data_IF_774106729575
#
_entry.id   IF_774106729575
#
_cell.length_a   1.000
_cell.length_b   1.000
_cell.length_c   1.000
_cell.angle_alpha   90.00
_cell.angle_beta   90.00
_cell.angle_gamma   90.00
#
_symmetry.space_group_name_H-M   'P 1'
#
loop_
_entity.id
_entity.type
_entity.pdbx_description
1 polymer ?
#
# COMPACT_ATOMS: atom_id res chain seq x y z
N UNK A 1 41.16 -8.02 19.69
CA UNK A 1 40.43 -8.11 21.35
C UNK A 1 40.06 -6.53 21.41
N UNK A 2 38.98 -5.88 21.34
CA UNK A 2 37.88 -5.93 22.33
C UNK A 2 36.35 -6.63 21.45
N UNK A 3 36.49 -7.43 21.15
CA UNK A 3 34.91 -7.93 20.29
C UNK A 3 34.24 -8.79 21.38
N UNK A 4 33.84 -8.35 22.70
CA UNK A 4 33.35 -9.43 23.49
C UNK A 4 32.69 -8.88 24.93
N UNK A 5 31.83 -7.63 24.79
CA UNK A 5 31.68 -6.83 26.11
C UNK A 5 30.16 -6.28 26.39
N UNK A 6 29.95 -6.37 24.66
CA UNK A 6 28.71 -5.80 24.39
C UNK A 6 27.60 -6.57 23.78
N UNK A 7 27.12 -7.98 24.07
CA UNK A 7 26.85 -8.60 23.83
C UNK A 7 25.74 -9.50 24.98
N UNK A 8 25.25 -9.01 26.23
CA UNK A 8 25.17 -9.46 27.35
C UNK A 8 23.86 -8.36 28.54
N UNK A 9 23.28 -7.29 27.64
CA UNK A 9 22.28 -6.55 28.62
C UNK A 9 20.96 -6.50 27.79
N UNK A 10 20.48 -7.37 26.76
CA UNK A 10 18.88 -7.41 25.98
C UNK A 10 18.37 -8.87 26.13
N UNK A 11 18.95 -9.31 27.10
CA UNK A 11 18.08 -10.86 27.11
C UNK A 11 17.87 -11.28 28.61
N UNK A 12 17.12 -10.41 29.15
CA UNK A 12 16.96 -10.95 30.84
C UNK A 12 15.63 -9.57 31.16
N UNK A 13 14.63 -9.15 30.29
CA UNK A 13 13.48 -8.71 30.04
C UNK A 13 12.15 -9.36 29.18
N UNK A 14 11.98 -10.65 29.67
CA UNK A 14 10.50 -10.49 29.29
C UNK A 14 10.06 -12.39 29.46
N UNK A 15 11.11 -13.22 30.52
CA UNK A 15 10.05 -14.38 31.34
C UNK A 15 9.94 -14.42 32.37
N UNK A 16 8.83 -14.02 32.54
CA UNK A 16 7.77 -14.02 34.23
C UNK A 16 6.51 -13.92 33.81
N UNK A 17 5.83 -15.43 33.65
CA UNK A 17 4.37 -15.64 34.27
C UNK A 17 4.36 -16.86 33.60
N UNK A 18 4.78 -18.25 34.32
CA UNK A 18 4.21 -19.56 34.62
C UNK A 18 3.53 -19.87 35.31
N UNK A 19 1.78 -19.44 35.32
CA UNK A 19 0.87 -19.76 36.72
C UNK A 19 -0.58 -21.10 35.77
N UNK A 20 -0.62 -21.48 35.39
CA UNK A 20 -2.10 -22.43 35.47
C UNK A 20 -2.46 -22.65 36.75
N UNK A 21 -3.41 -23.44 37.17
CA UNK A 21 -4.83 -23.32 36.51
C UNK A 21 -6.33 -22.89 37.28
N UNK A 22 -7.40 -23.26 36.18
CA UNK A 22 -8.61 -23.22 37.05
C UNK A 22 -9.99 -22.82 35.39
N UNK A 23 -10.16 -24.49 35.65
CA UNK A 23 -11.36 -25.11 34.70
C UNK A 23 -13.25 -24.04 35.71
N UNK A 24 -13.87 -23.90 34.94
CA UNK A 24 -14.88 -24.12 35.30
C UNK A 24 -15.79 -24.28 34.07
N UNK A 25 -16.29 -25.53 33.91
CA UNK A 25 -17.20 -26.07 33.04
C UNK A 25 -18.79 -25.11 32.92
N UNK A 26 -19.03 -24.96 31.70
CA UNK A 26 -20.17 -23.88 30.99
C UNK A 26 -20.47 -24.75 30.46
N UNK A 27 -22.06 -25.51 30.47
CA UNK A 27 -22.60 -26.03 29.53
C UNK A 27 -23.22 -25.29 28.31
N UNK A 28 -22.84 -25.66 27.63
CA UNK A 28 -23.40 -25.31 26.19
C UNK A 28 -25.02 -25.74 25.90
N UNK A 29 -25.88 -25.77 26.32
CA UNK A 29 -26.91 -26.21 25.59
C UNK A 29 -27.09 -26.59 24.32
N UNK A 30 -27.59 -28.00 24.04
CA UNK A 30 -27.49 -28.33 22.60
C UNK A 30 -29.11 -28.08 22.11
N UNK A 31 -28.92 -27.82 21.65
CA UNK A 31 -30.74 -27.27 20.57
C UNK A 31 -31.25 -28.49 20.11
N UNK A 32 -31.97 -29.05 21.33
CA UNK A 32 -32.64 -29.91 20.46
C UNK A 32 -33.89 -30.13 19.28
N UNK A 33 -33.82 -30.33 18.51
CA UNK A 33 -34.97 -30.68 17.34
C UNK A 33 -36.43 -31.39 18.06
N UNK A 34 -37.20 -30.59 17.84
CA UNK A 34 -38.30 -30.89 18.42
C UNK A 34 -39.49 -30.76 17.40
N UNK A 35 -39.55 -32.41 16.45
CA UNK A 35 -40.46 -32.15 15.78
C UNK A 35 -41.83 -32.85 16.58
N UNK A 36 -42.71 -31.30 15.60
CA UNK A 36 -43.98 -31.30 15.52
C UNK A 36 -44.58 -32.03 15.22
N UNK A 37 -45.33 -33.08 15.68
CA UNK A 37 -46.61 -33.92 14.31
C UNK A 37 -47.67 -33.11 14.15
N UNK A 38 -48.17 -32.72 13.49
CA UNK A 38 -48.91 -31.74 12.92
C UNK A 38 -50.19 -33.41 12.50
N UNK A 39 -51.28 -33.17 13.17
CA UNK A 39 -52.71 -34.51 13.00
C UNK A 39 -53.29 -33.35 12.36
N UNK A 40 -54.29 -34.27 11.28
CA UNK A 40 -54.99 -33.67 9.81
C UNK A 40 -56.65 -33.11 10.74
N UNK A 41 -57.03 -32.32 10.07
CA UNK A 41 -58.38 -32.43 10.24
C UNK A 41 -58.72 -31.68 8.55
N UNK A 42 -59.49 -32.37 7.76
CA UNK A 42 -60.13 -32.06 6.49
C UNK A 42 -61.16 -31.28 7.01
N UNK A 43 -61.61 -29.88 6.45
CA UNK A 43 -62.96 -29.32 6.53
C UNK A 43 -63.05 -29.53 5.14
N UNK A 44 -64.49 -29.81 4.24
CA UNK A 44 -64.38 -29.42 3.13
C UNK A 44 -65.46 -27.66 2.96
N UNK A 45 -64.75 -26.75 2.25
CA UNK A 45 -65.38 -25.49 2.38
C UNK A 45 -65.56 -25.49 0.52
N UNK A 46 -67.17 -24.94 0.56
CA UNK A 46 -67.85 -24.91 -0.59
C UNK A 46 -67.61 -23.65 -0.89
N UNK A 47 -66.55 -22.62 -1.97
CA UNK A 47 -66.31 -21.78 -2.17
C UNK A 47 -67.11 -21.30 -3.55
N UNK A 48 -67.79 -19.99 -3.40
CA UNK A 48 -68.30 -19.19 -4.93
C UNK A 48 -67.11 -18.95 -5.46
N UNK A 49 -68.06 -18.84 -7.22
CA UNK A 49 -67.21 -19.04 -8.32
C UNK A 49 -66.39 -17.43 -8.41
N UNK A 50 -65.15 -17.41 -8.69
CA UNK A 50 -63.94 -16.18 -9.08
C UNK A 50 -64.16 -15.91 -10.47
N UNK A 51 -64.44 -14.58 -10.40
CA UNK A 51 -64.03 -14.05 -11.96
C UNK A 51 -63.05 -13.31 -12.62
N UNK A 52 -62.56 -14.29 -13.55
CA UNK A 52 -60.98 -13.73 -13.61
C UNK A 52 -60.57 -12.59 -13.99
N UNK A 53 -59.21 -12.30 -13.58
CA UNK A 53 -58.86 -10.60 -13.88
C UNK A 53 -58.19 -10.64 -14.90
N UNK A 54 -58.11 -10.07 -16.01
CA UNK A 54 -56.89 -9.66 -16.57
C UNK A 54 -55.55 -9.31 -15.98
N UNK A 55 -54.59 -10.08 -16.36
CA UNK A 55 -53.46 -9.73 -15.96
C UNK A 55 -52.50 -8.55 -17.00
N UNK A 56 -51.90 -7.41 -17.05
CA UNK A 56 -51.28 -6.57 -17.77
C UNK A 56 -49.80 -6.83 -17.58
N UNK A 57 -49.11 -7.39 -19.09
CA UNK A 57 -47.59 -7.50 -18.14
C UNK A 57 -47.16 -6.31 -18.23
N UNK A 58 -46.34 -6.00 -17.16
CA UNK A 58 -45.70 -5.49 -16.82
C UNK A 58 -44.23 -4.75 -17.52
N UNK A 59 -43.59 -4.24 -18.09
CA UNK A 59 -42.21 -3.78 -18.57
C UNK A 59 -41.49 -4.00 -17.73
N UNK A 60 -40.35 -5.15 -18.17
CA UNK A 60 -39.17 -5.41 -17.49
C UNK A 60 -38.35 -4.01 -17.72
N UNK A 61 -37.70 -3.55 -16.60
CA UNK A 61 -36.70 -2.35 -16.39
C UNK A 61 -35.11 -2.61 -17.23
N UNK A 62 -35.18 -1.94 -17.90
CA UNK A 62 -33.79 -2.29 -18.97
C UNK A 62 -32.48 -2.12 -17.99
N UNK A 63 -31.54 -2.53 -17.31
CA UNK A 63 -30.27 -2.53 -16.73
C UNK A 63 -29.47 -1.58 -17.55
N UNK A 64 -29.60 -0.30 -16.74
CA UNK A 64 -28.01 1.09 -17.46
C UNK A 64 -26.89 -0.27 -16.74
N UNK A 65 -26.13 0.00 -17.68
CA UNK A 65 -25.00 0.00 -17.72
C UNK A 65 -24.15 0.54 -16.80
N UNK A 66 -23.68 0.55 -15.49
CA UNK A 66 -22.77 1.26 -14.58
C UNK A 66 -21.52 1.49 -15.53
N UNK A 67 -21.15 3.54 -15.12
CA UNK A 67 -19.95 3.82 -15.76
C UNK A 67 -18.76 3.00 -15.06
N UNK A 68 -18.07 2.51 -15.82
CA UNK A 68 -16.35 2.30 -15.15
C UNK A 68 -15.48 3.42 -14.59
N UNK A 69 -15.55 3.05 -13.38
CA UNK A 69 -14.29 4.27 -13.13
C UNK A 69 -13.11 4.46 -13.72
N UNK A 70 -12.70 5.54 -14.13
CA UNK A 70 -11.38 6.25 -14.47
C UNK A 70 -10.56 5.57 -14.23
N UNK A 71 -9.91 4.46 -14.60
CA UNK A 71 -8.52 3.82 -14.11
C UNK A 71 -7.74 4.33 -13.91
N UNK A 72 -7.21 5.20 -12.17
CA UNK A 72 -6.42 6.18 -12.01
C UNK A 72 -4.73 4.97 -12.37
N UNK A 73 -4.08 5.88 -13.34
CA UNK A 73 -3.12 5.65 -13.99
C UNK A 73 -2.08 5.65 -12.80
N UNK A 74 -1.21 4.13 -12.11
CA UNK A 74 -0.36 4.29 -11.03
C UNK A 74 1.28 5.39 -11.74
N UNK A 75 1.19 6.32 -10.78
CA UNK A 75 2.15 7.30 -11.26
C UNK A 75 2.70 7.61 -10.08
N UNK A 76 4.22 7.88 -10.25
CA UNK A 76 4.92 8.63 -9.04
C UNK A 76 4.98 10.03 -9.68
N UNK A 77 4.35 10.68 -8.22
CA UNK A 77 3.99 12.11 -8.21
C UNK A 77 5.63 12.72 -7.80
N UNK A 78 6.41 13.46 -8.53
CA UNK A 78 7.35 14.45 -7.81
C UNK A 78 6.90 15.96 -7.82
N UNK A 79 7.25 15.95 -6.22
CA UNK A 79 7.16 17.19 -5.26
C UNK A 79 8.33 18.21 -5.22
N UNK A 80 9.66 17.52 -5.12
CA UNK A 80 10.72 18.01 -5.20
C UNK A 80 12.06 17.69 -5.04
N UNK A 81 12.53 18.13 -5.54
CA UNK A 81 13.03 19.77 -5.89
C UNK A 81 12.81 19.90 -7.25
N UNK A 82 11.93 21.19 -7.14
CA UNK A 82 11.61 21.78 -8.54
C UNK A 82 12.05 21.61 -9.83
N UNK A 83 11.76 21.48 -11.16
CA UNK A 83 12.94 21.33 -12.07
C UNK A 83 13.88 22.59 -12.16
N UNK A 84 15.56 22.09 -12.56
CA UNK A 84 16.45 23.49 -12.61
C UNK A 84 16.62 24.42 -10.94
N UNK A 85 16.16 23.49 -9.93
CA UNK A 85 16.50 23.82 -9.03
C UNK A 85 18.29 23.96 -8.51
N UNK A 86 18.81 24.94 -8.26
CA UNK A 86 20.30 25.44 -7.99
C UNK A 86 20.41 24.82 -6.89
N UNK A 87 21.84 24.15 -6.59
CA UNK A 87 22.36 23.43 -5.22
C UNK A 87 24.00 23.26 -5.28
N UNK A 88 24.40 23.54 -4.43
CA UNK A 88 26.36 23.50 -4.21
C UNK A 88 26.24 22.37 -4.81
N UNK A 89 27.18 21.45 -5.08
CA UNK A 89 27.92 20.33 -5.46
C UNK A 89 27.83 19.67 -4.06
N UNK A 90 28.64 20.26 -2.67
CA UNK A 90 28.85 19.51 -1.79
C UNK A 90 27.90 20.17 -1.10
N UNK A 91 26.46 20.29 -1.13
CA UNK A 91 25.41 20.59 -0.63
C UNK A 91 24.52 19.56 -0.11
N UNK A 92 23.41 20.09 0.27
CA UNK A 92 22.83 19.32 1.09
C UNK A 92 20.60 19.04 0.05
N UNK A 93 20.87 18.09 -0.75
CA UNK A 93 19.70 17.94 -1.56
C UNK A 93 18.84 17.07 -1.13
N UNK A 94 17.45 17.18 -1.02
CA UNK A 94 16.16 16.42 -0.37
C UNK A 94 14.87 16.38 -1.74
N UNK A 95 14.93 15.48 -1.68
CA UNK A 95 14.00 14.87 -3.06
C UNK A 95 12.73 14.15 -2.25
N UNK A 96 11.61 14.82 -2.83
CA UNK A 96 10.23 14.48 -2.24
C UNK A 96 9.07 13.91 -3.60
N UNK A 97 8.24 12.98 -2.71
CA UNK A 97 7.26 12.47 -3.78
C UNK A 97 5.86 11.43 -3.64
N UNK A 98 5.52 11.68 -4.26
CA UNK A 98 4.11 11.22 -3.71
C UNK A 98 3.61 9.79 -4.21
N UNK A 99 3.04 8.86 -4.08
CA UNK A 99 2.61 7.15 -5.02
C UNK A 99 1.22 6.94 -4.45
N UNK A 100 0.47 7.01 -5.25
CA UNK A 100 -0.99 6.78 -4.73
C UNK A 100 -1.26 5.23 -3.99
N UNK A 101 -0.65 4.23 -3.96
CA UNK A 101 -0.73 3.38 -3.40
C UNK A 101 0.27 2.62 -2.44
N UNK A 102 -0.41 1.76 -1.39
CA UNK A 102 1.30 1.06 -0.26
C UNK A 102 2.08 0.38 -1.30
N UNK A 103 3.17 0.19 -0.88
CA UNK A 103 4.18 -0.37 -1.84
C UNK A 103 3.81 -1.85 -0.96
N UNK A 104 3.98 -2.96 -1.73
CA UNK A 104 4.21 -4.12 -1.53
C UNK A 104 5.33 -4.55 -0.94
N UNK A 105 5.12 -5.95 0.07
CA UNK A 105 6.52 -6.46 0.72
C UNK A 105 7.35 -6.65 -0.62
N UNK A 106 8.80 -6.04 0.08
CA UNK A 106 9.59 -6.25 -0.95
C UNK A 106 9.50 -5.11 -2.59
N UNK A 107 8.77 -4.23 -2.36
CA UNK A 107 9.37 -2.90 -3.29
C UNK A 107 9.61 -1.94 -2.86
N UNK A 108 10.28 -1.33 -3.57
CA UNK A 108 11.54 -0.03 -3.15
C UNK A 108 11.59 0.73 -4.06
N UNK A 109 11.37 2.38 -3.73
CA UNK A 109 11.73 3.25 -4.48
C UNK A 109 13.63 3.61 -4.84
N UNK A 110 13.74 3.94 -5.47
CA UNK A 110 15.17 4.14 -6.09
C UNK A 110 15.34 5.22 -6.47
N UNK A 111 15.93 6.37 -6.27
CA UNK A 111 16.77 7.26 -7.13
C UNK A 111 18.06 7.53 -7.64
N UNK A 112 17.63 7.51 -8.93
CA UNK A 112 18.98 8.07 -9.78
C UNK A 112 19.44 9.01 -10.19
N UNK A 113 20.59 9.82 -10.16
CA UNK A 113 21.25 10.70 -10.60
C UNK A 113 22.30 10.21 -12.05
N UNK A 114 21.78 11.42 -12.62
CA UNK A 114 22.69 11.16 -14.21
C UNK A 114 23.47 12.49 -14.88
N UNK A 115 24.56 12.28 -14.86
CA UNK A 115 25.63 13.29 -15.08
C UNK A 115 26.86 12.75 -16.26
N UNK A 116 26.70 13.48 -17.46
CA UNK A 116 27.86 13.05 -18.04
C UNK A 116 28.02 11.79 -18.44
N UNK A 117 27.00 11.31 -19.15
CA UNK A 117 26.57 9.82 -19.35
C UNK A 117 26.77 8.54 -18.27
N UNK A 118 27.15 9.21 -16.75
CA UNK A 118 26.95 7.91 -16.20
C UNK A 118 25.55 8.31 -15.27
N UNK A 119 25.42 7.04 -14.97
CA UNK A 119 24.84 7.48 -13.74
C UNK A 119 24.61 6.44 -12.22
N UNK A 120 24.20 7.39 -11.41
CA UNK A 120 24.44 7.09 -10.17
C UNK A 120 23.48 6.71 -9.16
N UNK A 121 22.89 5.56 -8.64
CA UNK A 121 21.92 4.92 -7.79
C UNK A 121 22.56 5.56 -6.70
N UNK A 122 21.55 6.02 -6.11
CA UNK A 122 21.61 6.50 -4.46
C UNK A 122 20.82 5.72 -3.39
N UNK A 123 20.47 5.91 -2.43
CA UNK A 123 19.46 5.31 -1.04
C UNK A 123 18.22 4.66 -2.11
N UNK A 124 17.91 3.67 -1.43
CA UNK A 124 16.44 3.51 -1.67
C UNK A 124 15.35 3.73 -0.44
N UNK A 125 14.16 3.67 -0.65
CA UNK A 125 13.35 4.18 0.11
C UNK A 125 11.94 2.92 -0.33
N UNK A 126 11.77 2.08 0.64
CA UNK A 126 10.41 1.33 0.88
C UNK A 126 9.51 1.34 2.08
N UNK A 127 9.59 2.98 2.60
CA UNK A 127 8.33 3.03 3.77
C UNK A 127 8.42 4.80 3.18
N UNK A 128 6.82 5.10 3.74
CA UNK A 128 6.43 6.52 3.53
C UNK A 128 6.94 7.14 4.89
N UNK A 129 8.01 8.16 4.65
CA UNK A 129 8.52 9.24 6.25
C UNK A 129 8.37 10.56 6.09
N UNK A 130 7.01 10.94 5.38
CA UNK A 130 6.54 12.02 5.63
C UNK A 130 5.26 12.22 4.92
N UNK A 131 4.35 12.17 6.12
CA UNK A 131 3.16 11.62 6.12
C UNK A 131 2.49 10.65 5.21
N UNK A 132 1.62 10.90 4.28
CA UNK A 132 1.15 9.42 2.80
C UNK A 132 2.99 9.88 1.88
N UNK A 133 3.64 10.76 2.30
CA UNK A 133 4.56 11.03 0.90
C UNK A 133 5.84 10.42 1.70
N UNK A 134 6.60 10.76 0.56
CA UNK A 134 8.46 10.15 0.75
C UNK A 134 9.26 11.56 0.58
N UNK A 135 10.56 10.85 1.51
CA UNK A 135 11.54 12.24 1.26
C UNK A 135 12.59 11.48 1.43
N UNK A 136 14.20 11.78 0.78
CA UNK A 136 14.74 11.12 0.69
C UNK A 136 16.05 12.45 0.27
N UNK A 137 16.61 12.87 1.60
CA UNK A 137 17.10 13.78 1.79
C UNK A 137 18.67 13.32 1.72
N UNK A 138 19.95 13.82 0.37
CA UNK A 138 21.04 13.20 -0.01
C UNK A 138 22.01 14.38 0.48
N UNK A 139 23.09 13.57 0.86
CA UNK A 139 24.55 14.55 0.47
C UNK A 139 25.22 14.71 -0.35
N UNK A 140 25.33 15.68 -1.53
CA UNK A 140 25.65 15.66 -3.00
C UNK A 140 27.57 15.29 -2.91
N UNK A 141 28.06 15.51 -2.02
CA UNK A 141 29.78 15.45 -1.76
C UNK A 141 30.09 13.99 -1.70
N UNK A 142 29.16 12.80 -1.40
CA UNK A 142 29.47 11.60 -1.97
C UNK A 142 29.24 11.20 -2.47
N UNK A 143 28.41 12.18 -3.71
CA UNK A 143 28.07 11.28 -5.01
C UNK A 143 29.32 11.46 -6.16
N UNK A 144 30.44 11.97 -5.61
CA UNK A 144 31.26 12.43 -6.63
C UNK A 144 30.40 13.18 -7.78
N UNK A 145 29.88 14.27 -7.71
CA UNK A 145 29.18 15.28 -8.79
C UNK A 145 30.31 16.25 -9.36
N UNK A 146 30.18 16.71 -10.77
CA UNK A 146 30.80 18.18 -11.05
C UNK A 146 29.34 19.03 -10.56
N UNK A 147 30.46 20.48 -10.93
CA UNK A 147 29.33 22.01 -10.93
C UNK A 147 29.06 21.17 -12.66
N UNK A 148 27.37 21.86 -12.81
CA UNK A 148 27.12 21.29 -13.95
C UNK A 148 25.51 20.81 -14.21
N UNK A 149 24.86 20.56 -14.87
CA UNK A 149 23.47 19.70 -14.81
C UNK A 149 23.66 18.40 -14.52
N UNK A 150 22.71 18.10 -13.78
CA UNK A 150 22.13 15.87 -13.47
C UNK A 150 20.98 16.32 -13.58
N UNK A 151 20.18 15.19 -14.27
CA UNK A 151 18.63 14.70 -14.06
C UNK A 151 18.98 13.74 -13.23
N UNK A 152 17.82 13.65 -12.57
CA UNK A 152 17.48 12.41 -11.76
C UNK A 152 15.59 12.25 -12.15
N UNK A 153 15.35 11.08 -11.42
CA UNK A 153 14.71 10.16 -11.47
C UNK A 153 14.48 9.07 -10.61
N UNK A 154 12.86 8.72 -10.34
CA UNK A 154 12.67 7.59 -9.35
C UNK A 154 12.13 6.56 -10.12
N UNK A 155 12.47 5.22 -9.73
CA UNK A 155 12.57 4.25 -10.03
C UNK A 155 11.88 3.42 -9.09
N UNK A 156 10.28 2.60 -9.34
CA UNK A 156 9.91 1.82 -8.31
C UNK A 156 10.79 0.20 -9.08
N UNK A 157 11.44 -0.27 -8.37
CA UNK A 157 11.65 -2.17 -8.25
C UNK A 157 11.54 -2.96 -7.17
N UNK A 158 11.29 -4.54 -7.74
CA UNK A 158 11.53 -5.21 -6.66
C UNK A 158 13.05 -5.31 -6.09
N UNK A 159 13.60 -5.32 -4.69
CA UNK A 159 14.51 -5.36 -3.80
C UNK A 159 15.31 -6.87 -4.44
N UNK A 160 14.65 -7.50 -4.53
CA UNK A 160 15.17 -9.16 -4.79
C UNK A 160 15.43 -9.36 -6.43
N UNK A 161 14.57 -9.05 -7.54
CA UNK A 161 14.82 -8.69 -8.46
C UNK A 161 14.64 -7.08 -9.10
N UNK A 162 15.60 -6.73 -9.29
CA UNK A 162 15.74 -4.79 -9.61
C UNK A 162 14.98 -4.86 -11.08
N UNK A 163 13.73 -5.44 -11.55
CA UNK A 163 12.97 -5.04 -12.39
C UNK A 163 11.86 -4.33 -12.05
N UNK A 164 12.70 -3.04 -12.81
CA UNK A 164 11.83 -1.49 -12.79
C UNK A 164 10.85 -1.87 -13.51
N UNK A 165 9.51 -1.28 -12.38
CA UNK A 165 7.55 -1.73 -12.56
C UNK A 165 7.51 -0.10 -13.08
N UNK A 166 7.86 0.92 -12.53
CA UNK A 166 7.17 2.17 -12.74
C UNK A 166 8.85 3.26 -12.91
N UNK A 167 8.69 4.77 -13.71
CA UNK A 167 9.31 5.40 -13.44
C UNK A 167 8.62 6.76 -13.57
N UNK A 168 9.15 7.58 -12.83
CA UNK A 168 8.97 9.34 -13.25
C UNK A 168 9.18 9.81 -14.01
N UNK A 169 8.65 10.92 -14.37
CA UNK A 169 9.32 11.85 -15.34
C UNK A 169 10.55 12.43 -14.90
N UNK A 170 11.54 12.64 -15.78
CA UNK A 170 12.99 13.20 -15.48
C UNK A 170 12.89 14.60 -14.74
N UNK A 171 13.60 15.22 -14.13
CA UNK A 171 13.90 16.40 -13.75
C UNK A 171 15.33 16.94 -13.57
N UNK A 172 15.22 18.19 -13.96
CA UNK A 172 16.87 18.47 -14.18
C UNK A 172 17.10 19.26 -12.79
N UNK A 173 18.36 19.20 -12.42
CA UNK A 173 19.02 19.69 -11.35
C UNK A 173 20.17 20.73 -11.73
N UNK A 174 20.58 21.90 -11.34
CA UNK A 174 22.03 22.71 -11.49
C UNK A 174 22.73 22.70 -10.04
N UNK A 175 23.88 22.36 -10.57
CA UNK A 175 24.79 21.59 -9.57
C UNK A 175 25.89 23.16 -9.87
N UNK A 176 26.12 23.60 -8.49
CA UNK A 176 26.36 24.80 -8.28
C UNK A 176 28.34 24.65 -8.17
N UNK A 177 29.50 25.13 -8.49
CA UNK A 177 30.63 24.86 -7.62
C UNK A 177 30.47 25.74 -6.27
N UNK A 178 31.37 25.45 -5.44
CA UNK A 178 31.74 25.86 -3.91
C UNK A 178 31.48 27.45 -4.05
#
# INVERSE_FOLDING_TARGET
>A
MPLLITLFAIVLINWVWSDTPGEPAGTRPSATAVAIQSTTTSATVTRPPILPATILPSPTPTLTPLPIPDTITEAITLLGPPPESSVAVNGRLAFYWTYPKPLLPGQQFVLTLQQNETVITTQTIAVPNLGDGFQLPIELAELALVPGTAVWQLHLEWADDPQQLLTSEARTIILLPE
#
